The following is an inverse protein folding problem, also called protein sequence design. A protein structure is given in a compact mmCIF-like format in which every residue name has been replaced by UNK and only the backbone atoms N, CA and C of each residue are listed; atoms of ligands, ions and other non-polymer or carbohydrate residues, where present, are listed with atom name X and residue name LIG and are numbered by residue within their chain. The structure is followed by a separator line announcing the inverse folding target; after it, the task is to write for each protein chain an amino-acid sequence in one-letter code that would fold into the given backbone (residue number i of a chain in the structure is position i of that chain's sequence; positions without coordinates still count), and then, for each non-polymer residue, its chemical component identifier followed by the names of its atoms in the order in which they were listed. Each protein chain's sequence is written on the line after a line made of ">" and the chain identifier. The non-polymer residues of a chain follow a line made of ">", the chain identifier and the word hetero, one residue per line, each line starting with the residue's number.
data_IF_928190237492
#
_entry.id   IF_928190237492
#
_cell.length_a   1.000
_cell.length_b   1.000
_cell.length_c   1.000
_cell.angle_alpha   90.00
_cell.angle_beta   90.00
_cell.angle_gamma   90.00
#
_symmetry.space_group_name_H-M   'P 1'
#
loop_
_entity.id
_entity.type
_entity.pdbx_description
1 polymer ?
#
# COMPACT_ATOMS: atom_id res chain seq x y z
N UNK A 1 80.20 34.36 -25.94
CA UNK A 1 80.14 32.93 -25.35
C UNK A 1 79.00 32.57 -24.68
N UNK A 2 78.85 30.92 -25.20
CA UNK A 2 77.94 30.19 -25.40
C UNK A 2 76.61 29.83 -24.16
N UNK A 3 75.36 29.86 -24.16
CA UNK A 3 74.46 28.54 -24.40
C UNK A 3 73.44 28.62 -24.45
N UNK A 4 72.62 28.41 -25.15
CA UNK A 4 70.98 26.77 -25.30
C UNK A 4 70.47 26.71 -24.30
N UNK A 5 68.96 26.96 -24.91
CA UNK A 5 67.49 25.84 -24.63
C UNK A 5 67.17 26.00 -22.97
N UNK A 6 65.83 26.15 -22.68
CA UNK A 6 64.77 25.25 -23.44
C UNK A 6 63.50 25.37 -23.18
N UNK A 7 62.75 24.93 -23.76
CA UNK A 7 61.32 25.05 -23.26
C UNK A 7 60.43 24.58 -22.30
N UNK A 8 59.18 25.50 -22.46
CA UNK A 8 58.08 24.83 -21.37
C UNK A 8 56.52 24.96 -22.19
N UNK A 9 55.44 24.63 -22.10
CA UNK A 9 54.40 24.89 -22.85
C UNK A 9 53.05 25.06 -22.00
N UNK A 10 52.11 25.66 -22.40
CA UNK A 10 51.10 26.47 -21.03
C UNK A 10 50.10 25.35 -20.77
N UNK A 11 50.43 25.20 -19.39
CA UNK A 11 49.55 24.33 -18.42
C UNK A 11 47.88 25.15 -18.23
N UNK A 12 47.65 24.35 -18.08
CA UNK A 12 45.90 24.71 -17.99
C UNK A 12 45.77 25.06 -16.65
N UNK A 13 44.55 25.82 -16.49
CA UNK A 13 44.21 26.19 -15.38
C UNK A 13 43.29 25.28 -15.03
N UNK A 14 43.79 24.62 -13.71
CA UNK A 14 42.77 23.72 -12.65
C UNK A 14 42.34 24.50 -11.10
N UNK A 15 41.52 24.97 -10.77
CA UNK A 15 41.39 25.86 -9.69
C UNK A 15 41.48 24.68 -8.77
N UNK A 16 42.17 24.77 -7.49
CA UNK A 16 42.11 24.19 -6.22
C UNK A 16 41.39 24.62 -5.29
N UNK A 17 40.11 23.01 -5.50
CA UNK A 17 39.38 23.68 -4.46
C UNK A 17 40.05 23.07 -3.13
N UNK A 18 39.92 23.64 -2.03
CA UNK A 18 40.85 23.49 -0.83
C UNK A 18 40.34 22.52 0.26
N UNK A 19 41.08 21.46 0.35
CA UNK A 19 41.10 20.23 0.82
C UNK A 19 40.17 20.52 2.18
N UNK A 20 40.07 21.53 2.79
CA UNK A 20 39.65 22.32 4.00
C UNK A 20 37.96 22.48 3.99
N UNK A 21 37.92 22.86 2.84
CA UNK A 21 36.34 23.26 1.93
C UNK A 21 35.48 21.89 2.46
N UNK A 22 36.15 20.83 1.43
CA UNK A 22 35.51 19.78 1.20
C UNK A 22 35.48 18.66 2.20
N UNK A 23 36.09 18.72 3.89
CA UNK A 23 36.36 18.49 5.21
C UNK A 23 35.09 19.35 5.72
N UNK A 24 34.78 20.57 5.22
CA UNK A 24 34.05 21.32 5.98
C UNK A 24 32.38 20.89 5.77
N UNK A 25 32.05 20.87 4.68
CA UNK A 25 31.04 19.79 3.74
C UNK A 25 30.77 18.78 4.39
N UNK A 26 31.88 17.48 4.75
CA UNK A 26 31.65 16.40 5.44
C UNK A 26 31.27 16.42 6.38
N UNK A 27 31.63 17.28 7.26
CA UNK A 27 31.62 17.79 8.32
C UNK A 27 29.42 18.18 8.79
N UNK A 28 29.22 18.82 7.94
CA UNK A 28 28.64 19.69 7.88
C UNK A 28 27.02 18.41 7.63
N UNK A 29 27.66 17.80 6.69
CA UNK A 29 26.81 16.92 5.91
C UNK A 29 26.43 15.30 7.16
N UNK A 30 27.39 14.55 7.38
CA UNK A 30 27.58 14.00 8.92
C UNK A 30 26.29 14.43 9.90
N UNK A 31 26.75 15.54 10.54
CA UNK A 31 25.76 16.56 11.25
C UNK A 31 24.94 16.28 11.11
N UNK A 32 24.37 16.63 9.99
CA UNK A 32 22.30 16.26 9.80
C UNK A 32 21.92 15.12 9.51
N UNK A 33 22.89 13.92 9.01
CA UNK A 33 22.54 12.47 9.22
C UNK A 33 22.76 11.96 10.25
N UNK A 34 23.25 12.71 10.96
CA UNK A 34 22.80 12.00 12.76
C UNK A 34 21.81 12.88 13.33
N UNK A 35 21.67 13.77 13.27
CA UNK A 35 20.35 14.46 13.80
C UNK A 35 18.89 14.06 13.78
N UNK A 36 18.46 13.92 12.26
CA UNK A 36 17.48 13.69 11.15
C UNK A 36 17.06 12.35 12.19
N UNK A 37 17.59 11.23 12.33
CA UNK A 37 16.97 9.82 13.21
C UNK A 37 16.50 10.24 14.32
N UNK A 38 17.57 11.35 15.48
CA UNK A 38 17.22 11.47 16.68
C UNK A 38 16.10 12.18 16.67
N UNK A 39 15.79 12.84 15.63
CA UNK A 39 14.00 13.88 15.61
C UNK A 39 12.60 12.82 15.28
N UNK A 40 13.27 11.97 14.56
CA UNK A 40 12.36 10.69 14.16
C UNK A 40 12.11 10.23 15.29
N UNK A 41 13.13 9.60 15.54
CA UNK A 41 13.28 8.65 17.19
C UNK A 41 12.31 9.20 18.00
N UNK A 42 12.56 10.62 18.65
CA UNK A 42 11.72 11.38 19.68
C UNK A 42 10.35 11.42 19.25
N UNK A 43 9.97 11.51 17.80
CA UNK A 43 8.17 11.79 17.20
C UNK A 43 7.69 10.31 17.57
N UNK A 44 8.22 9.33 17.25
CA UNK A 44 8.02 8.26 17.28
C UNK A 44 8.05 7.36 18.51
N UNK A 45 8.36 8.23 19.69
CA UNK A 45 9.17 7.80 21.21
C UNK A 45 7.77 8.73 21.89
N UNK A 46 7.40 9.90 21.20
CA UNK A 46 6.35 10.71 21.76
C UNK A 46 4.89 9.85 21.55
N UNK A 47 4.51 9.34 20.22
CA UNK A 47 3.36 8.57 19.75
C UNK A 47 3.67 7.67 20.74
N UNK A 48 4.79 6.47 21.28
CA UNK A 48 4.37 5.46 21.58
C UNK A 48 3.78 6.04 23.05
N UNK A 49 4.83 6.69 23.87
CA UNK A 49 4.02 6.82 25.40
C UNK A 49 2.60 7.44 25.45
N UNK A 50 2.15 8.00 24.04
CA UNK A 50 0.60 8.57 23.86
C UNK A 50 -0.37 7.24 24.19
N UNK A 51 0.40 6.52 22.93
CA UNK A 51 -0.60 5.46 22.59
C UNK A 51 -0.36 4.53 23.63
N UNK A 52 0.82 4.10 24.90
CA UNK A 52 0.42 3.66 25.95
C UNK A 52 -0.23 3.78 26.87
N UNK A 53 -0.13 5.23 26.95
CA UNK A 53 -1.11 5.62 28.02
C UNK A 53 -2.74 5.83 27.66
N UNK A 54 -3.30 5.78 26.02
CA UNK A 54 -4.49 5.61 25.80
C UNK A 54 -5.09 3.70 26.06
N UNK A 55 -3.98 3.08 25.76
CA UNK A 55 -4.06 1.49 26.03
C UNK A 55 -4.52 1.35 27.40
N UNK A 56 -3.62 1.85 28.45
CA UNK A 56 -3.52 2.07 29.90
C UNK A 56 -5.13 2.18 30.53
N UNK A 57 -5.32 3.40 29.95
CA UNK A 57 -7.14 4.01 29.81
C UNK A 57 -7.98 2.99 29.30
N UNK A 58 -7.93 2.66 28.20
CA UNK A 58 -8.73 1.29 27.42
C UNK A 58 -8.85 -0.27 28.72
N UNK A 59 -7.68 -0.62 29.09
CA UNK A 59 -7.55 -1.12 29.99
C UNK A 59 -8.06 -0.91 31.24
N UNK A 60 -8.27 0.31 32.13
CA UNK A 60 -8.77 0.99 33.12
C UNK A 60 -10.31 1.13 33.05
N UNK A 61 -11.02 1.12 31.68
CA UNK A 61 -12.78 1.03 31.02
C UNK A 61 -13.08 -0.10 31.18
N UNK A 62 -12.53 -1.33 30.55
CA UNK A 62 -12.34 -2.51 30.26
C UNK A 62 -12.48 -3.06 31.77
N UNK A 63 -11.52 -3.17 32.89
CA UNK A 63 -11.76 -3.47 34.28
C UNK A 63 -12.92 -3.24 35.09
N UNK A 64 -13.76 -2.10 34.95
CA UNK A 64 -14.91 -1.81 35.59
C UNK A 64 -14.69 -1.13 36.88
N UNK A 65 -14.13 0.63 37.20
CA UNK A 65 -13.85 1.09 37.97
C UNK A 65 -15.03 2.21 37.72
N UNK A 66 -16.58 2.47 37.54
CA UNK A 66 -17.04 3.87 37.61
C UNK A 66 -17.26 4.25 38.73
N UNK A 67 -16.04 5.11 39.27
CA UNK A 67 -15.96 6.32 39.81
C UNK A 67 -15.17 7.40 39.61
N UNK A 68 -16.07 8.55 39.70
CA UNK A 68 -15.69 9.78 40.20
C UNK A 68 -15.30 10.41 38.52
N UNK A 69 -15.95 11.13 38.02
CA UNK A 69 -15.83 12.22 36.88
C UNK A 69 -16.32 12.92 37.52
N UNK A 70 -14.76 13.89 38.34
CA UNK A 70 -15.38 15.38 38.37
C UNK A 70 -15.07 16.02 37.44
N UNK A 71 -16.01 16.54 36.89
CA UNK A 71 -16.44 17.45 35.86
C UNK A 71 -16.44 18.86 36.23
N UNK A 72 -14.98 18.83 36.56
CA UNK A 72 -14.88 20.67 36.45
C UNK A 72 -14.84 21.35 34.80
N UNK A 73 -16.01 21.76 34.86
CA UNK A 73 -16.27 22.38 33.82
C UNK A 73 -16.88 24.06 34.80
N UNK A 74 -16.05 24.89 34.40
CA UNK A 74 -16.29 26.39 34.58
C UNK A 74 -17.63 26.95 34.06
N UNK A 75 -18.98 27.17 35.02
CA UNK A 75 -19.17 28.65 34.51
C UNK A 75 -20.20 28.06 33.38
N UNK A 76 -21.61 27.41 33.65
CA UNK A 76 -23.25 28.52 33.52
C UNK A 76 -23.46 28.61 32.21
N UNK A 77 -24.87 27.67 32.05
CA UNK A 77 -25.82 28.55 31.50
C UNK A 77 -27.01 27.05 31.71
N UNK A 78 -28.04 27.19 32.26
CA UNK A 78 -28.92 26.76 32.71
C UNK A 78 -30.04 27.00 31.73
N UNK A 79 -30.53 25.79 31.44
CA UNK A 79 -31.86 25.22 30.70
C UNK A 79 -33.09 24.29 31.26
N UNK A 80 -33.67 24.40 32.12
CA UNK A 80 -34.87 23.88 32.13
C UNK A 80 -35.84 23.95 30.66
N UNK A 81 -36.86 22.86 30.80
CA UNK A 81 -37.86 22.50 30.05
C UNK A 81 -37.58 21.98 28.65
N UNK A 82 -38.13 20.57 27.62
CA UNK A 82 -39.40 20.09 28.57
C UNK A 82 -38.67 18.58 28.17
N UNK A 83 -39.34 17.69 29.09
CA UNK A 83 -39.74 16.26 28.92
C UNK A 83 -41.26 16.17 28.68
N UNK A 84 -41.55 15.60 27.57
CA UNK A 84 -43.00 15.52 27.64
C UNK A 84 -42.91 14.05 26.20
N UNK A 85 -43.03 13.36 26.51
CA UNK A 85 -44.04 11.74 25.48
C UNK A 85 -42.30 11.28 25.62
N UNK A 86 -41.49 10.64 25.28
CA UNK A 86 -41.13 9.35 24.60
C UNK A 86 -41.39 7.96 25.24
N UNK A 87 -42.71 7.43 24.89
CA UNK A 87 -42.36 6.19 24.70
C UNK A 87 -42.21 5.06 23.78
N UNK A 88 -40.69 4.41 24.62
CA UNK A 88 -40.00 3.12 24.21
C UNK A 88 -39.79 3.15 22.56
N UNK A 89 -37.69 3.36 22.74
CA UNK A 89 -36.69 2.94 22.07
C UNK A 89 -35.84 2.40 22.79
N UNK A 90 -36.14 0.91 22.26
CA UNK A 90 -35.01 0.09 23.36
C UNK A 90 -33.95 0.71 22.72
N UNK A 91 -32.88 0.91 23.54
CA UNK A 91 -31.34 0.58 23.00
C UNK A 91 -30.37 0.16 22.57
N UNK A 92 -29.86 0.82 20.99
CA UNK A 92 -29.19 0.78 20.30
C UNK A 92 -27.64 1.49 20.25
N UNK A 93 -26.88 1.08 21.32
CA UNK A 93 -25.62 1.62 21.02
C UNK A 93 -24.84 1.49 20.02
N UNK A 94 -25.14 2.80 18.95
CA UNK A 94 -24.14 3.51 17.55
C UNK A 94 -23.39 4.11 17.26
N UNK A 95 -22.13 3.74 17.40
CA UNK A 95 -21.02 4.59 16.92
C UNK A 95 -21.52 4.67 15.32
N UNK A 96 -22.35 5.38 14.45
CA UNK A 96 -22.44 5.92 13.76
C UNK A 96 -21.92 6.63 13.00
N UNK A 97 -20.78 6.02 12.33
CA UNK A 97 -20.22 6.03 11.30
C UNK A 97 -21.28 6.01 10.02
N UNK A 98 -21.43 6.41 9.05
CA UNK A 98 -22.51 6.10 8.10
C UNK A 98 -22.19 5.46 7.41
N UNK A 99 -22.43 4.45 7.05
CA UNK A 99 -22.11 2.67 5.72
C UNK A 99 -21.94 3.86 4.71
N UNK A 100 -20.72 3.21 4.31
CA UNK A 100 -19.95 4.19 2.75
C UNK A 100 -21.28 4.01 1.45
N UNK A 101 -21.97 2.45 1.88
CA UNK A 101 -22.89 2.08 0.90
C UNK A 101 -23.75 3.01 1.22
N UNK A 102 -24.56 3.20 2.39
CA UNK A 102 -25.79 3.84 2.29
C UNK A 102 -25.73 5.21 1.97
N UNK A 103 -24.40 5.69 2.28
CA UNK A 103 -23.76 7.08 1.44
C UNK A 103 -24.04 7.38 0.12
N UNK A 104 -23.53 6.67 -1.06
CA UNK A 104 -23.22 6.11 -1.92
C UNK A 104 -24.76 6.24 -2.59
N UNK A 105 -25.57 5.54 -1.91
CA UNK A 105 -26.81 5.11 -1.98
C UNK A 105 -26.64 4.00 -3.58
N UNK A 106 -25.68 3.03 -3.18
CA UNK A 106 -25.18 1.78 -3.88
C UNK A 106 -24.84 1.29 -3.80
N UNK A 107 -24.50 -0.14 -3.54
CA UNK A 107 -23.65 -1.16 -3.49
C UNK A 107 -22.37 -1.41 -4.58
N UNK A 108 -21.03 -1.03 -4.30
CA UNK A 108 -20.11 -1.24 -5.06
C UNK A 108 -19.95 -2.93 -4.94
N UNK A 109 -19.89 -3.14 -6.87
CA UNK A 109 -19.75 -4.48 -6.77
C UNK A 109 -18.30 -4.76 -7.07
N UNK A 110 -17.72 -6.22 -6.92
CA UNK A 110 -16.48 -6.36 -7.27
C UNK A 110 -16.36 -7.18 -8.94
N UNK A 111 -15.00 -6.60 -9.13
CA UNK A 111 -15.13 -7.34 -10.93
C UNK A 111 -14.35 -8.49 -11.15
N UNK A 112 -14.48 -8.96 -11.76
CA UNK A 112 -14.27 -10.35 -12.13
C UNK A 112 -12.74 -10.43 -12.22
N UNK A 113 -12.48 -11.80 -11.60
CA UNK A 113 -11.47 -12.54 -11.79
C UNK A 113 -10.98 -13.47 -12.59
N UNK A 114 -9.98 -13.55 -13.51
CA UNK A 114 -10.04 -14.66 -14.36
C UNK A 114 -8.75 -15.57 -14.51
N UNK A 115 -7.74 -14.71 -13.61
CA UNK A 115 -6.27 -15.32 -13.40
C UNK A 115 -5.89 -14.78 -14.83
N UNK A 116 -5.77 -13.83 -15.33
CA UNK A 116 -4.96 -12.85 -16.20
C UNK A 116 -4.31 -11.63 -15.07
N UNK A 117 -4.38 -11.37 -14.30
CA UNK A 117 -4.14 -10.01 -13.99
C UNK A 117 -3.50 -10.25 -12.74
N UNK A 118 -2.64 -9.33 -12.02
CA UNK A 118 -2.54 -9.86 -10.52
C UNK A 118 -3.66 -9.90 -9.34
N UNK A 119 -3.00 -11.37 -8.90
CA UNK A 119 -3.82 -11.90 -7.88
C UNK A 119 -4.01 -10.37 -6.93
N UNK A 120 -2.90 -9.98 -6.65
CA UNK A 120 -2.77 -9.55 -5.24
C UNK A 120 -3.08 -7.69 -5.56
N UNK A 121 -3.32 -7.36 -6.98
CA UNK A 121 -4.24 -6.28 -6.95
C UNK A 121 -5.33 -6.44 -6.94
N UNK A 122 -5.93 -7.62 -7.41
CA UNK A 122 -7.06 -7.81 -7.15
C UNK A 122 -7.66 -8.22 -5.60
N UNK A 123 -6.80 -8.53 -5.22
CA UNK A 123 -7.30 -9.00 -3.45
C UNK A 123 -7.58 -7.42 -2.70
N UNK A 124 -6.53 -6.87 -3.38
CA UNK A 124 -5.95 -5.27 -2.69
C UNK A 124 -7.67 -4.26 -2.99
N UNK A 125 -8.33 -4.68 -4.45
CA UNK A 125 -9.76 -3.48 -4.72
C UNK A 125 -10.56 -4.60 -3.97
N UNK A 126 -10.93 -5.80 -4.22
CA UNK A 126 -11.64 -6.86 -3.62
C UNK A 126 -11.71 -6.35 -2.70
N UNK A 127 -11.08 -6.79 -1.50
CA UNK A 127 -11.12 -6.42 0.49
C UNK A 127 -11.27 -4.74 0.67
N UNK A 128 -10.86 -3.07 -0.58
CA UNK A 128 -11.66 -2.30 -0.36
C UNK A 128 -12.91 -2.11 -0.54
N UNK A 129 -13.61 -2.91 -1.30
CA UNK A 129 -15.10 -2.87 -1.61
C UNK A 129 -15.95 -3.82 -0.78
N UNK A 130 -15.36 -4.81 -0.37
CA UNK A 130 -15.47 -5.61 1.22
C UNK A 130 -15.88 -4.71 2.36
N UNK A 131 -14.55 -4.10 2.47
CA UNK A 131 -14.84 -3.11 3.92
C UNK A 131 -15.43 -1.83 3.02
N UNK A 132 -15.92 -1.26 2.19
CA UNK A 132 -16.85 -0.55 1.95
C UNK A 132 -18.41 -1.00 2.20
N UNK A 133 -18.70 -1.92 1.58
CA UNK A 133 -19.92 -2.67 2.07
C UNK A 133 -20.10 -3.18 3.33
N UNK A 134 -19.34 -3.32 4.40
CA UNK A 134 -19.28 -3.92 5.36
C UNK A 134 -20.05 -5.44 5.04
N UNK A 135 -18.74 -6.03 4.20
CA UNK A 135 -19.42 -8.09 4.10
C UNK A 135 -18.54 -8.79 5.27
N UNK A 136 -19.57 -9.88 5.58
CA UNK A 136 -19.18 -10.85 6.58
C UNK A 136 -17.90 -11.33 6.07
N UNK A 137 -17.59 -12.30 6.73
CA UNK A 137 -16.80 -14.01 6.34
C UNK A 137 -17.15 -14.08 4.69
N UNK A 138 -18.28 -14.92 5.33
CA UNK A 138 -19.50 -15.52 4.79
C UNK A 138 -19.93 -14.82 3.38
N UNK A 139 -20.17 -13.38 3.30
CA UNK A 139 -20.58 -12.75 2.38
C UNK A 139 -19.28 -12.25 1.07
N UNK A 140 -17.98 -11.97 1.82
CA UNK A 140 -16.74 -12.19 1.40
C UNK A 140 -16.56 -13.48 0.11
N UNK A 141 -16.96 -14.91 0.92
CA UNK A 141 -16.49 -16.15 0.14
C UNK A 141 -17.36 -15.97 -0.78
N UNK A 142 -18.47 -15.78 -0.54
CA UNK A 142 -20.07 -16.18 -1.75
C UNK A 142 -19.33 -15.20 -2.89
N UNK A 143 -19.12 -14.17 -3.12
CA UNK A 143 -19.05 -13.00 -3.79
C UNK A 143 -17.65 -13.31 -4.38
N UNK A 144 -16.25 -13.31 -3.60
CA UNK A 144 -15.31 -13.77 -4.47
C UNK A 144 -15.69 -15.04 -5.16
N UNK A 145 -15.90 -16.02 -4.55
CA UNK A 145 -16.68 -17.85 -5.83
C UNK A 145 -17.36 -16.96 -6.90
N UNK A 146 -18.33 -16.42 -6.49
CA UNK A 146 -19.32 -15.83 -7.64
C UNK A 146 -18.50 -14.57 -8.69
N UNK A 147 -17.44 -14.23 -8.36
CA UNK A 147 -16.48 -13.26 -8.76
C UNK A 147 -15.44 -13.91 -10.01
N UNK A 148 -15.29 -15.35 -9.88
CA UNK A 148 -14.15 -16.21 -10.66
C UNK A 148 -14.87 -16.44 -11.53
N UNK A 149 -13.82 -16.64 -13.07
CA UNK A 149 -13.87 -16.90 -13.98
C UNK A 149 -13.34 -17.57 -14.88
N UNK A 150 -13.19 -18.37 -16.05
CA UNK A 150 -12.44 -18.77 -16.72
C UNK A 150 -11.38 -19.95 -15.98
N UNK A 151 -10.50 -19.49 -15.98
CA UNK A 151 -9.20 -20.39 -15.31
C UNK A 151 -8.88 -20.28 -13.70
N UNK A 152 -9.16 -19.09 -13.29
CA UNK A 152 -9.75 -19.46 -11.94
C UNK A 152 -10.96 -19.85 -11.47
N UNK A 153 -12.17 -20.07 -12.33
CA UNK A 153 -13.04 -20.92 -11.48
C UNK A 153 -12.85 -21.85 -10.93
N UNK A 154 -12.27 -22.77 -11.69
CA UNK A 154 -11.74 -23.94 -11.21
C UNK A 154 -10.51 -24.42 -10.36
N UNK A 155 -10.41 -23.46 -9.44
CA UNK A 155 -9.69 -23.40 -8.26
C UNK A 155 -11.33 -23.94 -7.12
N UNK A 156 -12.25 -23.10 -7.59
CA UNK A 156 -13.17 -24.27 -7.04
C UNK A 156 -13.38 -25.79 -6.71
N UNK A 157 -12.87 -26.03 -7.69
CA UNK A 157 -13.50 -27.87 -8.09
C UNK A 157 -11.82 -28.29 -7.11
N UNK A 158 -11.32 -28.15 -6.52
CA UNK A 158 -10.20 -28.55 -5.66
C UNK A 158 -10.44 -28.20 -4.16
N UNK A 159 -11.54 -27.45 -3.81
CA UNK A 159 -12.25 -27.52 -2.55
C UNK A 159 -13.50 -28.46 -2.57
N UNK A 160 -12.71 -29.40 -1.40
CA UNK A 160 -14.06 -30.36 -0.85
C UNK A 160 -14.92 -30.03 -0.82
N UNK A 161 -15.21 -29.16 0.10
CA UNK A 161 -16.63 -28.45 0.30
C UNK A 161 -16.55 -26.75 0.83
N UNK A 162 -17.51 -26.12 -0.29
CA UNK A 162 -17.87 -25.08 -0.96
C UNK A 162 -18.58 -24.30 0.35
N UNK A 163 -19.35 -24.85 0.65
CA UNK A 163 -20.35 -24.84 2.03
C UNK A 163 -20.18 -24.19 3.11
N UNK A 164 -18.77 -24.98 3.56
CA UNK A 164 -18.26 -24.32 4.59
C UNK A 164 -16.94 -24.09 4.24
N UNK A 165 -16.88 -23.15 3.20
CA UNK A 165 -14.98 -22.76 3.05
C UNK A 165 -15.01 -21.48 3.43
N UNK A 166 -14.07 -21.48 4.17
CA UNK A 166 -13.47 -20.01 4.78
C UNK A 166 -12.78 -18.83 3.46
N UNK A 167 -13.10 -17.49 3.54
CA UNK A 167 -12.13 -17.06 3.07
C UNK A 167 -10.91 -17.17 2.73
N UNK A 168 -9.86 -17.56 3.79
CA UNK A 168 -8.74 -17.69 4.26
C UNK A 168 -8.34 -19.01 3.16
N UNK A 169 -9.20 -20.35 3.19
CA UNK A 169 -8.71 -21.28 2.56
C UNK A 169 -9.41 -21.06 0.73
N UNK A 170 -10.37 -19.79 0.42
CA UNK A 170 -10.27 -19.98 -0.68
C UNK A 170 -9.12 -18.86 -1.57
N UNK A 171 -8.66 -17.98 -0.29
CA UNK A 171 -7.67 -16.76 -0.72
C UNK A 171 -6.00 -17.85 -1.00
N UNK A 172 -6.08 -18.75 0.04
CA UNK A 172 -5.05 -19.94 -0.50
C UNK A 172 -4.76 -20.48 -1.35
N UNK A 173 -6.07 -20.91 -1.86
CA UNK A 173 -6.46 -22.17 -3.28
C UNK A 173 -5.73 -21.03 -4.68
N UNK A 174 -6.03 -20.11 -4.22
CA UNK A 174 -6.28 -18.87 -5.77
C UNK A 174 -4.57 -18.80 -5.24
N UNK A 175 -3.87 -18.19 -4.00
CA UNK A 175 -2.64 -17.75 -4.42
C UNK A 175 -1.45 -18.92 -4.56
N UNK A 176 -2.21 -20.45 -4.46
CA UNK A 176 -1.10 -21.15 -4.99
C UNK A 176 -1.24 -21.60 -6.25
N UNK A 177 -2.43 -21.50 -6.98
CA UNK A 177 -2.45 -21.03 -8.29
C UNK A 177 -2.51 -19.73 -9.14
N UNK A 178 -1.87 -18.97 -8.57
CA UNK A 178 -1.93 -17.29 -9.43
C UNK A 178 -1.39 -16.62 -8.48
N UNK A 179 -0.39 -16.79 -7.30
CA UNK A 179 0.46 -16.28 -6.64
C UNK A 179 1.32 -15.38 -7.41
N UNK A 180 2.05 -14.49 -6.52
CA UNK A 180 3.09 -13.59 -7.20
C UNK A 180 4.37 -14.07 -8.19
N UNK A 181 4.64 -15.47 -7.35
CA UNK A 181 5.98 -15.72 -8.30
C UNK A 181 5.48 -16.71 -9.79
N UNK A 182 4.27 -17.40 -9.65
CA UNK A 182 3.92 -17.94 -11.02
C UNK A 182 3.49 -16.67 -12.10
N UNK A 183 2.82 -15.12 -11.84
CA UNK A 183 2.67 -14.69 -12.34
C UNK A 183 3.83 -13.96 -12.64
N UNK A 184 5.13 -13.36 -12.31
CA UNK A 184 6.05 -12.86 -12.99
C UNK A 184 6.34 -13.90 -13.42
N UNK A 185 6.68 -15.71 -13.25
CA UNK A 185 7.58 -16.45 -14.52
C UNK A 185 6.77 -16.76 -15.78
N UNK A 186 5.12 -16.39 -15.55
CA UNK A 186 4.80 -16.78 -16.78
C UNK A 186 4.83 -15.59 -17.47
N UNK A 187 5.19 -14.20 -16.77
CA UNK A 187 5.32 -13.19 -17.67
C UNK A 187 6.38 -12.72 -18.37
N UNK A 188 7.69 -13.54 -17.39
CA UNK A 188 8.98 -13.88 -18.43
C UNK A 188 8.77 -14.82 -19.77
N UNK A 189 7.78 -16.28 -18.94
CA UNK A 189 7.77 -17.20 -20.57
C UNK A 189 6.80 -16.25 -21.51
N UNK A 190 6.10 -15.74 -21.29
CA UNK A 190 6.05 -14.88 -22.34
C UNK A 190 6.28 -13.69 -22.93
N UNK A 191 6.92 -13.30 -22.47
CA UNK A 191 8.24 -12.09 -22.80
C UNK A 191 8.72 -12.77 -23.37
N UNK A 192 9.98 -13.74 -22.87
CA UNK A 192 10.98 -14.54 -23.50
C UNK A 192 10.07 -15.34 -25.33
N UNK A 193 9.07 -15.24 -25.06
CA UNK A 193 8.49 -16.04 -26.81
C UNK A 193 7.61 -14.40 -27.41
N UNK A 194 7.65 -13.92 -26.89
CA UNK A 194 6.74 -12.78 -27.67
C UNK A 194 7.90 -12.35 -28.84
N UNK A 195 7.11 -12.73 -30.03
CA UNK A 195 7.60 -11.91 -31.63
C UNK A 195 6.36 -11.25 -31.80
N UNK A 196 7.12 -10.46 -33.17
CA UNK A 196 6.08 -9.88 -33.92
C UNK A 196 5.56 -10.52 -34.52
N UNK A 197 3.61 -10.83 -34.56
CA UNK A 197 2.98 -10.96 -35.43
C UNK A 197 3.01 -10.76 -37.09
N UNK A 198 2.52 -11.13 -37.48
CA UNK A 198 1.84 -11.29 -39.08
C UNK A 198 1.15 -9.94 -39.52
N UNK A 199 1.52 -8.92 -39.84
CA UNK A 199 0.49 -7.79 -39.93
C UNK A 199 0.50 -7.06 -38.35
N UNK A 200 1.25 -7.36 -37.34
CA UNK A 200 1.50 -6.79 -36.21
C UNK A 200 2.06 -5.20 -35.99
N UNK A 201 1.46 -4.13 -35.86
CA UNK A 201 2.31 -2.97 -36.03
C UNK A 201 3.57 -2.80 -35.07
N UNK A 202 4.43 -1.94 -35.35
CA UNK A 202 5.78 -2.11 -33.95
C UNK A 202 5.58 -1.70 -32.70
N UNK A 203 4.44 -0.57 -32.58
CA UNK A 203 3.91 0.12 -31.59
C UNK A 203 3.29 -0.78 -30.84
N UNK A 204 2.73 -1.07 -31.32
CA UNK A 204 1.69 -2.60 -30.50
C UNK A 204 2.64 -3.96 -30.01
N UNK A 205 3.73 -3.79 -30.72
CA UNK A 205 4.67 -4.98 -29.97
C UNK A 205 5.01 -4.11 -29.14
N UNK A 206 5.95 -2.99 -29.33
CA UNK A 206 6.82 -2.84 -28.46
C UNK A 206 6.32 -1.77 -26.73
N UNK A 207 4.67 -1.91 -26.83
CA UNK A 207 3.84 -1.49 -25.82
C UNK A 207 3.73 -2.62 -24.73
N UNK A 208 3.56 -3.97 -26.13
CA UNK A 208 3.52 -5.34 -25.07
C UNK A 208 4.62 -5.88 -24.08
N UNK A 209 5.24 -5.34 -25.42
CA UNK A 209 7.08 -6.05 -24.62
C UNK A 209 7.33 -4.96 -23.45
N UNK A 210 6.81 -3.61 -23.07
CA UNK A 210 7.33 -3.00 -22.20
C UNK A 210 6.31 -3.52 -21.35
N UNK A 211 4.97 -3.35 -21.38
CA UNK A 211 4.76 -4.42 -20.23
C UNK A 211 5.19 -5.69 -19.71
N UNK A 212 5.30 -6.45 -20.34
CA UNK A 212 6.00 -7.81 -19.79
C UNK A 212 6.63 -7.92 -19.28
N UNK A 213 7.77 -6.88 -19.75
CA UNK A 213 9.03 -6.55 -19.23
C UNK A 213 8.90 -6.61 -17.34
N UNK A 214 8.26 -5.21 -17.17
CA UNK A 214 7.78 -4.58 -16.41
C UNK A 214 7.00 -5.80 -14.89
N UNK A 215 6.13 -6.46 -15.75
CA UNK A 215 5.66 -7.89 -14.58
C UNK A 215 6.59 -8.49 -14.58
N UNK A 216 7.72 -9.08 -15.44
CA UNK A 216 8.85 -10.22 -15.30
C UNK A 216 9.85 -9.79 -14.36
N UNK A 217 10.11 -8.24 -14.41
CA UNK A 217 10.66 -7.76 -13.51
C UNK A 217 10.81 -6.71 -12.53
N UNK A 218 9.90 -6.78 -11.69
CA UNK A 218 9.30 -5.62 -10.87
C UNK A 218 10.50 -4.99 -10.27
N UNK A 219 11.56 -5.92 -9.72
CA UNK A 219 12.45 -5.26 -9.10
C UNK A 219 13.40 -4.34 -10.00
N UNK A 220 13.41 -5.03 -11.55
CA UNK A 220 14.28 -4.54 -12.30
C UNK A 220 14.13 -2.98 -13.38
N UNK A 221 13.24 -2.55 -12.43
CA UNK A 221 13.06 -1.12 -13.71
C UNK A 221 13.84 0.56 -13.44
N UNK A 222 15.30 -0.28 -13.94
CA UNK A 222 15.78 1.04 -14.11
C UNK A 222 17.17 1.01 -14.89
N UNK A 223 16.64 1.51 -16.13
CA UNK A 223 17.71 1.89 -17.49
C UNK A 223 17.49 1.42 -18.77
N UNK A 224 16.05 0.59 -19.03
CA UNK A 224 16.20 0.14 -20.44
C UNK A 224 16.49 1.23 -21.15
N UNK A 225 15.77 2.56 -21.30
CA UNK A 225 15.34 3.40 -22.29
C UNK A 225 16.13 4.55 -22.49
N UNK A 226 17.33 4.83 -21.84
CA UNK A 226 18.46 5.93 -21.55
C UNK A 226 19.52 5.27 -22.56
N UNK A 227 19.80 4.30 -22.85
CA UNK A 227 21.50 4.06 -23.48
C UNK A 227 21.14 3.79 -25.20
N UNK A 228 19.62 3.91 -25.71
CA UNK A 228 19.48 3.92 -26.94
C UNK A 228 19.00 4.64 -27.68
N UNK A 229 19.36 5.99 -27.17
CA UNK A 229 19.39 7.34 -28.01
C UNK A 229 20.50 8.03 -27.77
N UNK A 230 21.73 7.87 -27.91
CA UNK A 230 23.12 8.35 -27.83
C UNK A 230 23.57 7.73 -28.86
#
# INVERSE_FOLDING_TARGET
>A
MTTRSKRKAPQGNRPATSDGEMMQLALQEVCEVKEAPLRQDQKIRKERRRNENLEQRLRRMENGDAANISLVSPHGMDSRRMISSIDNVTLVTGTNKPNMATALGYRVTTDIYDGLWSLREYFTQFLFIARTNFWSEAAKVVTLASSLRGKARSVLDSLRDLENVSFEELKAALELRFGERLHTQRSYTEFSNRKQKIGEHLGTLADDLDRLVRLAYPEGTVQWGLSLMQ
#
